data_IF_949882925356
#
_entry.id   IF_949882925356
#
_cell.length_a   1.000
_cell.length_b   1.000
_cell.length_c   1.000
_cell.angle_alpha   90.00
_cell.angle_beta   90.00
_cell.angle_gamma   90.00
#
_symmetry.space_group_name_H-M   'P 1'
#
loop_
_entity.id
_entity.type
_entity.pdbx_description
1 polymer ?
#
# COMPACT_ATOMS: atom_id res chain seq x y z
N UNK A 1 -14.74 -3.21 8.99
CA UNK A 1 -14.19 -2.88 9.97
C UNK A 1 -12.92 -2.71 9.90
N UNK A 2 -12.22 -1.83 10.50
CA UNK A 2 -11.03 -1.38 10.71
C UNK A 2 -9.45 -2.09 11.22
N UNK A 3 -10.42 -3.25 12.61
CA UNK A 3 -9.01 -3.67 13.07
C UNK A 3 -8.89 -5.38 12.19
N UNK A 4 -10.02 -5.41 11.32
CA UNK A 4 -9.66 -6.15 9.98
C UNK A 4 -9.24 -6.20 8.76
N UNK A 5 -8.91 -4.99 8.90
CA UNK A 5 -8.17 -4.44 7.36
C UNK A 5 -6.92 -4.76 7.05
N UNK A 6 -6.88 -5.26 5.91
CA UNK A 6 -5.66 -5.66 5.73
C UNK A 6 -5.37 -4.31 4.62
N UNK A 7 -3.76 -4.52 4.15
CA UNK A 7 -3.55 -3.79 3.50
C UNK A 7 -3.88 -3.37 2.30
N UNK A 8 -4.54 -4.48 1.42
CA UNK A 8 -5.06 -4.14 0.21
C UNK A 8 -6.44 -3.33 0.54
N UNK A 9 -7.34 -3.30 1.79
CA UNK A 9 -8.57 -3.02 2.00
C UNK A 9 -8.09 -1.73 2.37
N UNK A 10 -7.23 -1.25 2.62
CA UNK A 10 -6.43 0.24 3.55
C UNK A 10 -6.32 1.29 1.70
N UNK A 11 -5.65 0.61 0.85
CA UNK A 11 -5.69 0.67 -0.30
C UNK A 11 -6.57 1.30 -1.35
N UNK A 12 -7.98 0.12 -1.37
CA UNK A 12 -9.30 0.51 -1.17
C UNK A 12 -10.34 1.29 -0.94
N UNK A 13 -9.66 1.69 0.50
CA UNK A 13 -10.96 2.31 1.14
C UNK A 13 -10.37 4.05 0.64
N UNK A 14 -8.89 4.58 0.83
CA UNK A 14 -8.48 5.86 0.20
C UNK A 14 -8.74 5.72 -0.88
N UNK A 15 -8.68 4.65 -1.92
CA UNK A 15 -8.85 4.98 -3.46
C UNK A 15 -10.23 5.17 -3.56
N UNK A 16 -11.56 4.65 -2.94
CA UNK A 16 -12.72 4.90 -3.37
C UNK A 16 -13.26 6.00 -2.65
N UNK A 17 -12.51 6.96 -1.38
CA UNK A 17 -12.55 8.42 -0.88
C UNK A 17 -12.24 9.01 -1.89
N UNK A 18 -11.33 9.09 -2.82
CA UNK A 18 -10.40 10.11 -3.37
C UNK A 18 -11.48 9.55 -5.24
N UNK A 19 -12.17 8.81 -5.21
CA UNK A 19 -12.62 8.45 -6.52
C UNK A 19 -12.09 7.96 -7.82
N UNK A 20 -10.99 7.19 -7.50
CA UNK A 20 -10.50 6.31 -8.19
C UNK A 20 -10.50 4.92 -8.07
N UNK A 21 -10.12 4.50 -9.01
CA UNK A 21 -11.07 2.80 -9.17
C UNK A 21 -9.93 1.93 -8.32
N UNK A 22 -10.96 0.79 -7.66
CA UNK A 22 -10.53 0.44 -6.54
C UNK A 22 -9.56 -0.95 -7.74
N UNK A 23 -8.41 -1.23 -6.97
CA UNK A 23 -7.87 -2.42 -7.13
C UNK A 23 -8.72 -3.94 -6.77
N UNK A 24 -7.67 -4.90 -7.69
CA UNK A 24 -8.56 -6.22 -7.46
C UNK A 24 -8.89 -6.59 -5.50
N UNK A 25 -9.93 -7.28 -5.44
CA UNK A 25 -9.75 -7.93 -3.66
C UNK A 25 -8.87 -9.18 -3.86
N UNK A 26 -8.06 -8.80 -2.73
CA UNK A 26 -7.27 -10.22 -2.02
C UNK A 26 -7.72 -10.33 -0.77
N UNK A 27 -9.28 -10.73 -0.45
CA UNK A 27 -9.36 -11.36 0.35
C UNK A 27 -8.32 -12.41 0.32
N UNK A 28 -7.93 -12.99 2.46
CA UNK A 28 -7.55 -13.78 2.75
C UNK A 28 -6.14 -13.94 2.23
N UNK A 29 -4.92 -13.05 1.47
CA UNK A 29 -3.81 -12.89 1.63
C UNK A 29 -2.89 -12.49 2.79
N UNK A 30 -2.44 -13.66 3.02
CA UNK A 30 -1.28 -13.47 3.78
C UNK A 30 0.17 -13.25 3.96
N UNK A 31 1.30 -12.31 4.45
CA UNK A 31 2.58 -12.16 4.69
C UNK A 31 3.24 -13.58 4.55
N UNK A 32 2.48 -14.47 5.58
CA UNK A 32 3.58 -15.91 6.22
C UNK A 32 3.87 -16.37 4.82
N UNK A 33 2.71 -16.91 4.27
CA UNK A 33 3.10 -17.76 3.18
C UNK A 33 3.49 -17.39 1.62
N UNK A 34 3.96 -15.78 1.83
CA UNK A 34 4.07 -15.36 0.34
C UNK A 34 3.08 -15.36 -0.13
N UNK A 35 2.31 -15.11 -0.29
CA UNK A 35 1.11 -14.71 -0.49
C UNK A 35 1.26 -13.58 -1.19
N UNK A 36 1.47 -11.97 -0.09
CA UNK A 36 1.64 -10.81 -0.69
C UNK A 36 2.09 -10.50 -1.77
N UNK A 37 3.49 -11.50 -1.48
CA UNK A 37 4.42 -11.01 -2.72
C UNK A 37 3.22 -11.70 -4.05
N UNK A 38 2.74 -12.47 -4.13
CA UNK A 38 2.30 -13.93 -4.99
C UNK A 38 1.17 -12.51 -5.49
N UNK A 39 0.27 -12.26 -4.91
CA UNK A 39 -1.09 -11.64 -5.73
C UNK A 39 -0.19 -9.18 -5.92
N UNK A 40 0.95 -9.68 -5.05
CA UNK A 40 1.60 -7.95 -5.55
C UNK A 40 2.02 -7.92 -6.89
N UNK A 41 2.71 -9.14 -6.83
CA UNK A 41 3.05 -9.44 -8.52
C UNK A 41 2.07 -9.25 -9.42
N UNK A 42 1.46 -10.21 -9.67
CA UNK A 42 -0.05 -10.03 -10.38
C UNK A 42 -0.37 -8.73 -10.30
N UNK A 43 -0.89 -8.00 -9.36
CA UNK A 43 -1.59 -7.21 -9.41
C UNK A 43 -0.95 -5.87 -10.39
N UNK A 44 0.35 -6.07 -10.86
CA UNK A 44 1.72 -5.06 -10.96
C UNK A 44 1.55 -5.19 -12.37
N UNK A 45 0.97 -6.30 -13.10
CA UNK A 45 1.07 -6.38 -14.22
C UNK A 45 -0.40 -5.53 -15.19
N UNK A 46 -1.19 -5.01 -14.20
CA UNK A 46 -2.36 -4.81 -14.65
C UNK A 46 -2.74 -2.93 -14.05
N UNK A 47 -1.35 -2.44 -13.51
CA UNK A 47 -1.09 -1.38 -12.55
C UNK A 47 -0.34 -0.45 -13.70
N UNK A 48 -0.20 0.59 -13.26
CA UNK A 48 0.96 1.46 -13.55
C UNK A 48 1.69 2.06 -13.10
N UNK A 49 3.42 2.04 -12.89
CA UNK A 49 4.28 2.60 -11.65
C UNK A 49 4.15 3.98 -12.45
N UNK A 50 4.44 5.01 -11.22
CA UNK A 50 4.47 6.46 -10.63
C UNK A 50 4.85 6.90 -9.99
N UNK A 51 5.37 7.98 -9.91
CA UNK A 51 5.85 9.07 -8.65
C UNK A 51 4.69 8.98 -7.48
N UNK A 52 4.90 9.16 -6.69
CA UNK A 52 3.98 9.23 -5.03
C UNK A 52 2.93 10.50 -5.17
N UNK A 53 2.11 9.83 -5.55
CA UNK A 53 1.20 10.66 -5.46
C UNK A 53 -0.37 10.08 -4.49
N UNK A 54 -1.43 11.08 -4.71
CA UNK A 54 -2.37 10.71 -3.88
C UNK A 54 -2.86 9.74 -4.07
N UNK A 55 -3.37 8.17 -3.40
CA UNK A 55 -4.21 7.18 -3.91
C UNK A 55 -3.00 6.21 -4.20
N UNK A 56 -2.01 6.31 -4.58
CA UNK A 56 -0.97 5.38 -5.40
C UNK A 56 -0.79 4.81 -4.54
N UNK A 57 -0.74 3.15 -4.60
CA UNK A 57 -0.25 1.85 -3.50
C UNK A 57 1.25 1.94 -3.18
N UNK A 58 2.28 2.28 -2.43
CA UNK A 58 3.32 1.46 -1.89
C UNK A 58 3.76 0.36 -1.73
N UNK A 59 4.37 0.10 -2.98
CA UNK A 59 5.13 -1.57 -2.62
C UNK A 59 6.78 -1.89 -2.15
N UNK A 60 6.46 -2.42 -0.65
CA UNK A 60 7.73 -2.15 -0.27
C UNK A 60 8.75 -3.57 -0.30
N UNK A 61 9.88 -3.43 -0.75
CA UNK A 61 10.49 -4.52 -1.40
C UNK A 61 11.51 -4.92 -0.06
N UNK A 62 11.57 -6.48 -0.16
CA UNK A 62 13.17 -6.64 0.91
C UNK A 62 13.51 -7.70 -0.10
N UNK A 63 14.68 -7.46 -0.90
CA UNK A 63 15.61 -7.69 -2.05
C UNK A 63 14.52 -7.82 -3.49
N UNK A 64 13.75 -8.75 -3.88
CA UNK A 64 13.02 -8.92 -5.07
C UNK A 64 11.57 -9.55 -4.56
N UNK A 65 11.18 -9.76 -2.92
CA UNK A 65 10.12 -10.09 -2.77
C UNK A 65 9.19 -8.58 -1.98
N UNK A 66 8.08 -8.91 -2.26
CA UNK A 66 7.46 -7.67 -1.32
C UNK A 66 6.52 -8.10 -0.51
N UNK A 67 7.11 -7.35 0.25
CA UNK A 67 7.04 -7.23 2.31
C UNK A 67 6.06 -6.34 2.55
N UNK A 68 5.41 -5.72 2.10
CA UNK A 68 4.67 -4.85 2.46
C UNK A 68 3.72 -4.03 1.41
N UNK A 69 2.64 -3.45 1.99
CA UNK A 69 1.52 -2.40 1.27
C UNK A 69 1.38 -1.22 1.54
N UNK A 70 1.05 -0.32 1.38
CA UNK A 70 0.55 0.81 2.04
C UNK A 70 -0.07 1.48 0.66
N UNK A 71 -0.57 2.82 1.07
CA UNK A 71 -1.29 3.78 0.07
C UNK A 71 -0.61 5.29 0.49
N UNK A 72 -0.46 6.42 -0.56
CA UNK A 72 -0.01 7.73 -0.04
C UNK A 72 -1.70 8.37 0.00
N UNK A 73 -1.45 9.37 0.85
CA UNK A 73 -2.87 10.10 0.96
C UNK A 73 -1.72 11.58 1.15
N UNK A 74 -2.95 12.49 1.36
CA UNK A 74 -2.56 14.10 1.16
C UNK A 74 -3.60 14.65 2.48
N UNK A 75 -2.49 15.02 3.30
CA UNK A 75 -3.08 16.22 4.52
C UNK A 75 -2.43 17.14 4.25
N UNK A 76 -3.01 18.08 3.80
CA UNK A 76 -2.60 19.73 3.98
C UNK A 76 -1.65 19.72 2.60
N UNK A 77 -0.78 20.31 2.54
CA UNK A 77 0.03 20.14 1.62
C UNK A 77 1.13 19.36 1.64
N UNK A 78 1.17 18.41 2.68
CA UNK A 78 2.35 17.28 2.71
C UNK A 78 1.32 15.85 2.07
N UNK A 79 2.09 15.09 1.32
CA UNK A 79 1.88 13.54 1.08
C UNK A 79 2.51 12.87 2.02
N UNK A 80 1.64 11.79 2.88
CA UNK A 80 1.75 10.90 4.17
C UNK A 80 1.74 9.60 3.04
N UNK A 81 2.22 8.31 3.57
CA UNK A 81 2.04 7.05 3.99
C UNK A 81 0.84 6.39 4.93
N UNK A 82 -0.46 6.26 4.68
CA UNK A 82 -0.99 5.35 5.64
C UNK A 82 -0.50 4.03 5.42
N UNK A 83 -0.77 3.42 6.65
CA UNK A 83 -0.31 1.53 6.47
C UNK A 83 -0.47 1.05 7.55
N UNK A 84 -1.24 0.12 7.41
CA UNK A 84 -1.87 -0.46 8.27
C UNK A 84 -1.21 -1.71 8.89
N UNK A 85 -1.52 -1.40 10.68
CA UNK A 85 -0.83 -2.58 11.71
C UNK A 85 -1.46 -3.29 12.26
N UNK A 86 -0.77 -4.41 12.56
CA UNK A 86 -1.78 -5.28 12.98
C UNK A 86 -1.97 -4.94 14.69
N UNK A 87 -1.25 -4.18 15.45
CA UNK A 87 -1.56 -4.10 16.64
C UNK A 87 -2.08 -2.44 16.69
N UNK A 88 -1.73 -1.22 15.89
CA UNK A 88 -2.04 -0.32 16.65
C UNK A 88 -2.99 0.72 15.11
N UNK A 89 -3.79 -0.09 14.49
CA UNK A 89 -4.61 0.38 13.12
C UNK A 89 -3.90 0.72 12.28
N UNK A 90 -4.39 2.01 11.87
CA UNK A 90 -3.91 2.68 10.59
C UNK A 90 -3.08 3.81 11.37
N UNK A 91 -1.75 4.33 10.38
CA UNK A 91 -0.70 4.58 11.03
C UNK A 91 -0.17 5.73 9.78
N UNK A 92 -0.16 7.00 10.08
CA UNK A 92 0.65 8.12 9.15
C UNK A 92 2.59 8.36 8.95
N UNK A 93 2.96 7.87 8.22
CA UNK A 93 4.28 8.48 8.37
C UNK A 93 4.44 9.81 7.10
N UNK A 94 5.03 10.81 7.50
CA UNK A 94 5.81 11.57 6.15
C UNK A 94 6.40 10.74 5.27
N UNK A 95 6.44 11.11 3.73
CA UNK A 95 6.79 9.71 3.02
C UNK A 95 8.46 9.77 2.54
N UNK A 96 9.03 10.64 2.93
CA UNK A 96 10.67 10.49 3.28
C UNK A 96 10.74 9.44 4.49
N UNK A 97 10.50 9.19 5.64
CA UNK A 97 10.77 8.72 6.59
C UNK A 97 9.86 6.99 6.23
N UNK A 98 8.91 6.91 5.76
CA UNK A 98 8.39 5.54 5.40
C UNK A 98 9.75 5.05 3.91
N UNK A 99 10.15 5.78 3.58
CA UNK A 99 10.73 5.43 2.17
C UNK A 99 12.17 5.03 2.93
N UNK A 100 12.60 5.54 4.09
CA UNK A 100 14.12 5.28 4.89
C UNK A 100 14.02 3.39 5.15
N UNK A 101 12.53 3.08 5.46
CA UNK A 101 11.98 1.87 6.53
C UNK A 101 12.67 0.69 5.42
N UNK A 102 12.78 1.28 3.89
CA UNK A 102 12.70 -0.12 3.02
C UNK A 102 14.09 0.28 2.30
N UNK A 103 14.52 -0.94 1.77
CA UNK A 103 15.64 -0.93 0.46
C UNK A 103 14.92 -0.72 -1.15
N UNK A 104 13.70 -0.78 -1.03
CA UNK A 104 13.21 0.06 -2.46
C UNK A 104 11.89 -0.15 -1.91
N UNK A 105 10.87 0.99 -2.53
CA UNK A 105 9.64 1.38 -2.66
C UNK A 105 9.58 2.23 -3.97
N UNK A 106 7.80 1.19 -4.55
CA UNK A 106 7.91 1.20 -5.69
C UNK A 106 6.22 2.04 -5.84
N UNK A 107 5.83 3.24 -6.79
CA UNK A 107 4.13 3.94 -6.01
C UNK A 107 3.65 3.26 -7.22
N UNK A 108 2.74 2.57 -7.35
CA UNK A 108 1.89 2.37 -8.35
C UNK A 108 -0.06 2.67 -8.14
N UNK A 109 -0.29 3.26 -9.67
CA UNK A 109 -1.83 3.74 -9.45
C UNK A 109 -2.45 2.57 -10.40
#
# INVERSE_FOLDING_TARGET
DYPNLDCFGLINEVRRDLGLPAWPDFAGVTKDDGGLNREAKKLMISLTRCEPSEGAGAVCYSGSTVTHVAVVVRIGDQLLVAECNPQTNVTFLPLSRFKRRFVKVEFWQ
#
